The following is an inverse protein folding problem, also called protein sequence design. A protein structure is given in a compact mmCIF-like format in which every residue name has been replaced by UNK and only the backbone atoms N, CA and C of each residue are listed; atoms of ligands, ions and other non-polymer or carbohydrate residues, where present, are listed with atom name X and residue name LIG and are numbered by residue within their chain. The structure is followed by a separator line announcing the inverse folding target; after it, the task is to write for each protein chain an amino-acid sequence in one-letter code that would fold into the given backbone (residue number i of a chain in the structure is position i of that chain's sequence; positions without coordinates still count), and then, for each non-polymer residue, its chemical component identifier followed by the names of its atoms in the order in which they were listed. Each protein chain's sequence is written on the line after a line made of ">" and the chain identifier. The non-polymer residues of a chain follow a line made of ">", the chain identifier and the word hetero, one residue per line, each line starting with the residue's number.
data_IF_136976694483
#
_entry.id   IF_136976694483
#
_cell.length_a   1.000
_cell.length_b   1.000
_cell.length_c   1.000
_cell.angle_alpha   90.00
_cell.angle_beta   90.00
_cell.angle_gamma   90.00
#
_symmetry.space_group_name_H-M   'P 1'
#
loop_
_entity.id
_entity.type
_entity.pdbx_description
1 polymer ?
#
# COMPACT_ATOMS: atom_id res chain seq x y z
N UNK A 1 -20.55 51.76 46.10
CA UNK A 1 -20.83 51.40 44.07
C UNK A 1 -19.77 51.21 43.73
N UNK A 2 -19.64 49.99 43.43
CA UNK A 2 -18.47 49.03 42.48
C UNK A 2 -18.16 49.55 40.80
N UNK A 3 -17.26 49.78 40.67
CA UNK A 3 -16.59 50.29 39.37
C UNK A 3 -15.88 49.21 39.08
N UNK A 4 -16.80 48.15 38.01
CA UNK A 4 -16.10 47.18 37.12
C UNK A 4 -15.59 47.55 35.66
N UNK A 5 -14.22 47.52 35.66
CA UNK A 5 -13.27 47.83 35.01
C UNK A 5 -13.74 46.97 33.00
N UNK A 6 -14.14 48.09 32.04
CA UNK A 6 -14.02 47.05 30.85
C UNK A 6 -12.97 47.30 30.06
N UNK A 7 -12.43 45.75 30.12
CA UNK A 7 -11.05 45.66 29.12
C UNK A 7 -11.82 45.42 27.83
N UNK A 8 -10.88 46.06 26.76
CA UNK A 8 -11.91 46.19 25.27
C UNK A 8 -11.12 45.26 24.41
N UNK A 9 -11.18 43.58 24.25
CA UNK A 9 -10.58 42.85 23.39
C UNK A 9 -10.69 43.29 21.86
N UNK A 10 -9.51 43.85 21.41
CA UNK A 10 -9.37 43.72 20.08
C UNK A 10 -9.03 42.19 19.25
N UNK A 11 -9.72 42.31 18.37
CA UNK A 11 -9.69 41.07 17.39
C UNK A 11 -8.25 40.83 16.97
N UNK A 12 -7.97 39.68 17.04
CA UNK A 12 -6.62 38.96 16.40
C UNK A 12 -6.50 38.98 14.75
N UNK A 13 -5.20 38.59 14.45
CA UNK A 13 -5.22 39.10 13.27
C UNK A 13 -6.37 37.81 12.68
N UNK A 14 -7.22 37.92 11.66
CA UNK A 14 -7.93 36.84 10.67
C UNK A 14 -6.96 35.77 10.00
N UNK A 15 -7.41 34.96 10.36
CA UNK A 15 -6.14 33.46 9.47
C UNK A 15 -6.71 34.00 7.86
N UNK A 16 -5.90 33.96 6.90
CA UNK A 16 -5.81 33.87 5.45
C UNK A 16 -6.49 33.11 5.34
N UNK A 17 -7.57 32.71 4.17
CA UNK A 17 -8.56 31.57 3.89
C UNK A 17 -7.21 31.16 2.64
N UNK A 18 -6.57 29.84 3.06
CA UNK A 18 -5.61 29.66 1.86
C UNK A 18 -6.41 29.03 0.80
N UNK A 19 -6.56 29.83 -0.02
CA UNK A 19 -7.49 29.52 -1.64
C UNK A 19 -6.71 27.95 -2.05
N UNK A 20 -7.66 26.80 -1.74
CA UNK A 20 -7.15 25.67 -2.32
C UNK A 20 -7.40 25.76 -3.75
N UNK A 21 -5.99 25.56 -4.14
CA UNK A 21 -5.95 25.28 -5.30
C UNK A 21 -6.36 24.15 -5.98
N UNK A 22 -7.66 23.88 -6.27
CA UNK A 22 -8.25 22.55 -7.36
C UNK A 22 -7.18 22.19 -7.87
N UNK A 23 -5.81 21.78 -8.03
CA UNK A 23 -5.05 21.02 -9.08
C UNK A 23 -6.03 20.17 -9.70
N UNK A 24 -6.29 20.56 -11.18
CA UNK A 24 -7.17 19.19 -11.70
C UNK A 24 -6.31 18.09 -12.28
N UNK A 25 -7.11 17.06 -11.98
CA UNK A 25 -5.94 15.86 -11.94
C UNK A 25 -6.17 15.90 -13.57
N UNK A 26 -5.38 14.88 -14.17
CA UNK A 26 -4.40 14.71 -15.42
C UNK A 26 -5.57 13.95 -16.04
N UNK A 27 -5.87 14.32 -17.41
CA UNK A 27 -6.74 13.67 -18.00
C UNK A 27 -6.13 12.55 -18.60
N UNK A 28 -6.94 11.53 -19.09
CA UNK A 28 -6.59 10.37 -19.50
C UNK A 28 -5.57 10.35 -20.60
N UNK A 29 -4.24 10.68 -20.48
CA UNK A 29 -3.69 10.78 -22.03
C UNK A 29 -2.51 11.71 -21.65
N UNK A 30 -2.09 11.99 -19.88
CA UNK A 30 -0.52 12.45 -19.25
C UNK A 30 -0.51 11.74 -18.09
N UNK A 31 -0.06 11.01 -17.89
CA UNK A 31 0.37 10.17 -16.79
C UNK A 31 1.98 11.17 -16.94
N UNK A 32 2.20 11.54 -15.66
CA UNK A 32 3.81 12.33 -15.50
C UNK A 32 4.61 11.04 -15.59
N UNK A 33 5.69 11.92 -16.50
CA UNK A 33 6.87 11.05 -17.22
C UNK A 33 7.65 10.89 -15.95
N UNK A 34 8.61 9.43 -16.13
CA UNK A 34 9.71 9.27 -14.95
C UNK A 34 10.96 10.35 -15.42
N UNK A 35 11.49 10.67 -14.10
CA UNK A 35 12.48 11.37 -14.55
C UNK A 35 13.94 10.64 -14.78
N UNK A 36 15.15 10.99 -15.41
CA UNK A 36 15.90 10.28 -15.38
C UNK A 36 17.05 9.75 -14.09
N UNK A 37 16.72 10.76 -13.15
CA UNK A 37 17.18 10.40 -11.96
C UNK A 37 16.99 9.42 -11.61
N UNK A 38 14.86 9.23 -11.57
CA UNK A 38 14.40 8.15 -10.95
C UNK A 38 14.57 6.66 -11.65
N UNK A 39 15.15 6.91 -13.17
CA UNK A 39 16.04 5.60 -13.86
C UNK A 39 16.73 5.25 -12.99
N UNK A 40 18.17 6.76 -13.18
CA UNK A 40 19.68 5.83 -12.59
C UNK A 40 19.24 5.71 -10.92
N UNK A 41 18.54 6.40 -10.09
CA UNK A 41 18.38 5.96 -8.61
C UNK A 41 17.72 4.65 -8.11
N UNK A 42 17.04 4.12 -8.98
CA UNK A 42 15.66 3.16 -8.57
C UNK A 42 15.28 1.94 -9.86
N UNK A 43 16.36 1.78 -10.66
CA UNK A 43 16.68 0.99 -12.13
C UNK A 43 16.08 -0.41 -11.52
N UNK A 44 15.28 -0.98 -12.82
CA UNK A 44 14.79 -2.07 -12.59
C UNK A 44 12.99 -1.99 -12.08
N UNK A 45 12.79 -2.97 -11.91
CA UNK A 45 10.80 -3.74 -11.78
C UNK A 45 10.61 -2.94 -10.23
N UNK A 46 9.23 -3.05 -9.65
CA UNK A 46 9.11 -2.38 -8.18
C UNK A 46 8.48 -3.56 -7.72
N UNK A 47 8.67 -3.98 -6.45
CA UNK A 47 7.76 -4.57 -5.16
C UNK A 47 6.94 -3.63 -4.48
N UNK A 48 5.54 -3.65 -4.47
CA UNK A 48 4.83 -3.06 -3.68
C UNK A 48 4.13 -3.92 -2.56
N UNK A 49 4.02 -2.66 -1.72
CA UNK A 49 3.11 -3.81 -0.38
C UNK A 49 2.47 -2.49 0.27
N UNK A 50 1.08 -2.74 0.35
CA UNK A 50 0.06 -2.00 0.90
C UNK A 50 -0.83 -2.85 2.26
N UNK A 51 -0.38 -1.98 3.21
CA UNK A 51 -0.92 -1.80 4.34
C UNK A 51 -2.22 -0.96 4.80
N UNK A 52 -3.60 -1.68 5.16
CA UNK A 52 -4.95 -1.44 5.01
C UNK A 52 -5.14 -1.07 6.19
N UNK A 53 -6.39 0.06 6.38
CA UNK A 53 -7.47 0.07 6.94
C UNK A 53 -9.00 -0.58 7.09
N UNK A 54 -9.53 -0.58 7.46
CA UNK A 54 -11.15 -0.82 7.49
C UNK A 54 -11.73 0.80 7.73
N UNK A 55 -12.93 1.05 6.53
CA UNK A 55 -13.72 2.10 6.65
C UNK A 55 -14.80 1.53 6.52
N UNK A 56 -15.80 1.93 8.09
CA UNK A 56 -17.04 2.03 7.89
C UNK A 56 -17.79 2.41 6.92
N UNK A 57 -18.83 1.89 5.92
CA UNK A 57 -19.41 2.55 4.91
C UNK A 57 -21.18 2.89 5.40
N UNK A 58 -21.31 2.52 6.60
CA UNK A 58 -22.86 2.31 7.26
C UNK A 58 -23.51 1.55 7.00
N UNK A 59 -22.71 0.49 6.38
CA UNK A 59 -23.07 -1.11 6.09
C UNK A 59 -23.23 -2.11 7.25
N UNK A 60 -24.46 -2.75 7.14
CA UNK A 60 -23.92 -4.16 8.58
C UNK A 60 -24.48 -5.28 7.38
N UNK A 61 -23.44 -6.50 7.77
CA UNK A 61 -23.59 -7.50 7.11
C UNK A 61 -24.38 -8.46 7.74
N UNK A 62 -25.18 -9.50 7.22
CA UNK A 62 -26.33 -10.19 7.43
C UNK A 62 -26.58 -10.38 8.60
N UNK A 63 -25.41 -10.73 9.56
CA UNK A 63 -25.19 -11.06 10.93
C UNK A 63 -25.25 -10.16 12.18
N UNK A 64 -25.47 -9.00 11.61
CA UNK A 64 -25.33 -7.81 11.98
C UNK A 64 -24.04 -6.83 12.27
N UNK A 65 -23.32 -7.24 11.87
CA UNK A 65 -21.97 -7.06 12.03
C UNK A 65 -21.85 -5.78 11.27
N UNK A 66 -20.75 -4.48 11.45
CA UNK A 66 -20.30 -3.52 10.53
C UNK A 66 -19.93 -4.13 9.65
N UNK A 67 -20.06 -3.60 8.34
CA UNK A 67 -19.44 -3.96 7.04
C UNK A 67 -18.17 -2.89 7.13
N UNK A 68 -16.65 -3.55 6.51
CA UNK A 68 -15.81 -2.28 6.20
C UNK A 68 -15.32 -2.24 4.82
N UNK A 69 -14.91 -1.07 3.99
CA UNK A 69 -14.43 -1.36 3.21
C UNK A 69 -13.08 -0.94 3.30
N UNK A 70 -11.83 -1.69 2.52
CA UNK A 70 -10.69 -1.82 2.70
C UNK A 70 -10.13 -0.96 1.99
N UNK A 71 -9.40 0.52 2.97
CA UNK A 71 -8.52 1.21 2.35
C UNK A 71 -7.31 1.55 2.30
N UNK A 72 -6.15 1.31 1.35
CA UNK A 72 -4.54 1.80 1.50
C UNK A 72 -4.45 2.64 2.87
N UNK A 73 -3.89 2.38 3.90
CA UNK A 73 -3.38 3.39 5.01
C UNK A 73 -2.01 3.34 5.33
N UNK A 74 -0.90 2.47 4.64
CA UNK A 74 0.77 2.98 4.67
C UNK A 74 1.11 2.20 2.57
N UNK A 75 1.55 2.44 2.28
CA UNK A 75 2.25 2.02 0.80
C UNK A 75 3.86 2.27 0.59
N UNK A 76 4.42 1.27 0.55
CA UNK A 76 5.31 0.75 0.27
C UNK A 76 5.81 0.22 -0.93
N UNK A 77 7.23 1.25 -1.37
CA UNK A 77 7.55 0.41 -2.63
C UNK A 77 9.54 0.58 -2.71
N UNK A 78 9.19 -0.98 -3.28
CA UNK A 78 10.85 -1.46 -3.13
C UNK A 78 11.36 -1.68 -4.23
N UNK A 79 12.58 -0.81 -4.83
CA UNK A 79 13.20 -1.38 -6.27
C UNK A 79 13.81 -2.99 -5.29
N UNK A 80 13.78 -3.63 -7.24
CA UNK A 80 14.58 -5.01 -6.62
C UNK A 80 15.45 -4.67 -7.61
N UNK A 81 16.41 -3.83 -7.84
CA UNK A 81 17.97 -3.42 -7.78
C UNK A 81 18.51 -4.01 -6.46
N UNK A 82 18.53 -3.39 -5.70
CA UNK A 82 18.93 -4.24 -4.57
C UNK A 82 18.07 -4.30 -3.35
N UNK A 83 17.62 -5.18 -2.86
CA UNK A 83 16.19 -5.19 -2.21
C UNK A 83 16.52 -5.18 -0.48
N UNK A 84 17.94 -5.46 0.00
CA UNK A 84 18.31 -5.36 0.93
C UNK A 84 18.42 -4.19 1.30
N UNK A 85 17.82 -2.94 0.47
CA UNK A 85 18.02 -1.29 0.83
C UNK A 85 18.03 -0.70 0.11
N UNK A 86 16.80 -0.88 -0.55
CA UNK A 86 16.47 0.21 -1.44
C UNK A 86 14.46 0.26 -1.61
N UNK A 87 14.06 0.18 -0.21
CA UNK A 87 12.65 0.99 -0.21
C UNK A 87 12.70 2.39 -0.35
N UNK A 88 12.15 2.48 -1.99
CA UNK A 88 12.28 3.84 -2.41
C UNK A 88 10.82 5.24 -2.13
N UNK A 89 10.00 4.29 -1.54
CA UNK A 89 9.08 5.08 -0.80
C UNK A 89 8.11 4.42 -0.16
N UNK A 90 7.97 5.19 0.55
CA UNK A 90 7.00 4.63 2.41
C UNK A 90 6.53 5.79 2.89
N UNK A 91 4.99 6.10 2.60
CA UNK A 91 3.75 6.85 2.80
C UNK A 91 2.62 6.60 3.51
N UNK A 92 2.57 7.03 4.80
CA UNK A 92 1.25 6.77 5.26
C UNK A 92 0.31 7.74 4.17
N UNK A 93 -0.89 7.53 4.06
CA UNK A 93 -2.09 7.76 3.20
C UNK A 93 -2.94 7.87 4.75
N UNK A 94 -3.16 9.82 4.32
CA UNK A 94 -3.89 10.40 5.45
C UNK A 94 -5.61 10.11 4.99
N UNK A 95 -6.60 9.50 5.93
CA UNK A 95 -8.03 9.63 5.90
C UNK A 95 -8.78 10.52 5.29
N UNK A 96 -9.59 10.64 4.26
CA UNK A 96 -10.71 11.34 4.20
C UNK A 96 -11.71 10.83 4.81
N UNK A 97 -12.22 10.09 5.45
CA UNK A 97 -13.43 9.73 6.50
C UNK A 97 -13.20 10.29 8.42
N UNK A 98 -14.03 10.19 9.16
CA UNK A 98 -13.95 10.68 10.16
C UNK A 98 -12.90 9.52 11.13
N UNK A 99 -12.33 9.73 12.04
CA UNK A 99 -12.03 8.60 13.27
C UNK A 99 -12.50 7.53 13.36
N UNK A 100 -13.69 7.94 13.55
CA UNK A 100 -15.51 7.11 14.12
C UNK A 100 -15.26 5.81 13.46
N UNK A 101 -15.16 6.20 12.37
CA UNK A 101 -15.27 5.23 11.08
C UNK A 101 -14.66 3.92 10.67
N UNK A 102 -12.88 4.46 11.10
CA UNK A 102 -11.64 3.35 11.03
C UNK A 102 -11.69 2.56 11.99
N UNK A 103 -11.33 1.14 11.16
CA UNK A 103 -10.69 0.36 11.85
C UNK A 103 -9.08 0.01 11.36
N UNK A 104 -8.70 0.23 12.30
CA UNK A 104 -7.34 0.11 12.32
C UNK A 104 -6.28 -1.17 11.81
N UNK A 105 -6.92 -2.17 12.26
CA UNK A 105 -6.09 -3.12 12.41
C UNK A 105 -4.87 -4.13 12.67
N UNK A 106 -4.42 -2.70 13.97
CA UNK A 106 -2.86 -2.71 14.12
C UNK A 106 -2.51 -3.65 14.70
N UNK A 107 -2.71 -5.20 15.07
CA UNK A 107 -2.06 -6.46 15.42
C UNK A 107 -1.49 -6.73 13.60
N UNK A 108 -2.22 -6.30 12.65
CA UNK A 108 -1.59 -6.77 11.18
C UNK A 108 -0.95 -6.01 11.04
N UNK A 109 -1.22 -4.35 10.61
CA UNK A 109 -1.44 -3.76 9.54
C UNK A 109 0.00 -2.34 10.44
N UNK A 110 0.06 -2.81 11.69
CA UNK A 110 1.29 -1.58 12.77
C UNK A 110 0.13 -0.26 12.33
N UNK A 111 -0.64 0.13 11.80
CA UNK A 111 -1.06 0.45 11.92
C UNK A 111 -1.76 1.86 13.03
N UNK A 112 -1.41 3.01 13.02
CA UNK A 112 -2.12 3.85 14.33
C UNK A 112 -2.38 5.25 13.54
N UNK A 113 -3.69 5.92 14.59
CA UNK A 113 -4.04 6.99 14.31
C UNK A 113 -3.29 8.18 14.05
N UNK A 114 -2.12 7.82 15.02
CA UNK A 114 -1.24 9.60 14.99
C UNK A 114 -0.48 9.01 13.44
N UNK A 115 0.05 8.20 12.97
CA UNK A 115 0.72 7.70 11.13
C UNK A 115 -0.23 8.34 10.34
N UNK A 116 -1.45 8.01 10.40
CA UNK A 116 -2.92 8.39 9.20
C UNK A 116 -2.91 9.59 9.83
N UNK A 117 -2.80 10.25 10.43
CA UNK A 117 -3.44 11.89 10.57
C UNK A 117 -2.09 13.10 10.25
N UNK A 118 -0.92 12.52 9.99
CA UNK A 118 0.15 13.41 9.22
C UNK A 118 0.54 12.78 8.30
N UNK A 119 -0.59 11.31 7.60
CA UNK A 119 -0.29 11.21 6.45
C UNK A 119 -0.16 12.41 5.13
N UNK A 120 0.25 12.22 4.02
CA UNK A 120 0.03 12.06 2.48
C UNK A 120 -1.50 12.23 2.72
N UNK A 121 -1.28 13.44 1.71
CA UNK A 121 -2.75 13.83 0.89
C UNK A 121 -2.65 12.31 0.01
N UNK A 122 -4.27 11.45 -0.25
CA UNK A 122 -4.25 10.78 -1.17
C UNK A 122 -3.85 10.55 -2.76
N UNK A 123 -4.26 11.57 -3.20
CA UNK A 123 -4.04 11.87 -4.59
C UNK A 123 -2.96 12.09 -4.52
N UNK A 124 -1.89 13.06 -4.26
CA UNK A 124 -0.52 13.34 -3.77
C UNK A 124 0.16 12.39 -3.89
N UNK A 125 0.12 11.31 -2.99
CA UNK A 125 0.98 9.95 -2.71
C UNK A 125 0.32 9.00 -4.24
N UNK A 126 -0.93 9.12 -4.34
CA UNK A 126 -0.98 8.38 -5.74
C UNK A 126 -0.10 8.74 -7.02
N UNK A 127 -0.25 9.81 -7.39
CA UNK A 127 0.48 11.00 -8.17
C UNK A 127 2.21 10.44 -8.21
N UNK A 128 2.67 10.59 -7.32
CA UNK A 128 3.65 10.12 -7.14
C UNK A 128 4.28 8.54 -7.16
N UNK A 129 3.37 7.79 -6.51
CA UNK A 129 3.27 6.42 -6.83
C UNK A 129 3.44 6.02 -8.68
N UNK A 130 2.39 6.84 -8.97
CA UNK A 130 2.20 6.49 -10.52
C UNK A 130 3.29 6.98 -11.64
N UNK A 131 4.03 8.08 -10.63
CA UNK A 131 5.34 8.59 -11.31
C UNK A 131 6.45 7.47 -11.51
N UNK A 132 6.35 7.00 -9.91
CA UNK A 132 7.60 5.90 -9.66
C UNK A 132 7.48 4.46 -10.46
N UNK A 133 6.19 4.20 -10.88
CA UNK A 133 6.37 3.03 -11.44
C UNK A 133 5.56 2.65 -12.66
N UNK A 134 5.83 3.52 -13.07
CA UNK A 134 5.11 4.17 -14.64
C UNK A 134 6.35 3.22 -15.64
N UNK A 135 5.93 2.24 -16.31
CA UNK A 135 6.39 1.28 -17.50
C UNK A 135 7.13 0.44 -17.03
N UNK A 136 7.21 -0.22 -15.46
CA UNK A 136 8.20 -1.05 -15.12
C UNK A 136 6.66 -2.47 -14.43
N UNK A 137 7.37 -3.65 -14.11
CA UNK A 137 6.82 -4.52 -13.41
C UNK A 137 6.27 -4.39 -12.22
N UNK A 138 5.36 -4.37 -12.13
CA UNK A 138 5.10 -3.97 -10.60
C UNK A 138 4.50 -5.51 -9.78
N UNK A 139 5.30 -5.84 -9.16
CA UNK A 139 5.36 -7.25 -8.10
C UNK A 139 4.79 -7.19 -6.74
N UNK A 140 4.01 -8.05 -6.67
CA UNK A 140 3.13 -7.93 -5.37
C UNK A 140 2.83 -9.32 -4.81
N UNK A 141 2.02 -9.45 -3.79
CA UNK A 141 1.40 -10.68 -3.08
C UNK A 141 -0.40 -10.45 -2.99
N UNK A 142 -0.92 -10.17 -3.70
CA UNK A 142 -2.43 -9.92 -3.90
C UNK A 142 -2.80 -8.61 -4.33
N UNK A 143 -2.23 -8.31 -5.58
CA UNK A 143 -1.81 -6.42 -6.24
C UNK A 143 -3.68 -6.27 -6.50
N UNK A 144 -4.42 -7.09 -6.97
CA UNK A 144 -5.82 -6.83 -7.18
C UNK A 144 -6.14 -6.34 -5.59
N UNK A 145 -6.16 -6.80 -4.67
CA UNK A 145 -6.76 -6.23 -2.90
C UNK A 145 -5.90 -4.96 -2.64
N UNK A 146 -4.83 -5.10 -3.45
CA UNK A 146 -3.62 -3.49 -3.11
C UNK A 146 -4.20 -2.19 -3.49
N UNK A 147 -4.20 -2.49 -4.84
CA UNK A 147 -4.73 -1.50 -6.21
C UNK A 147 -6.27 -1.64 -5.91
N UNK A 148 -7.59 -2.16 -5.47
CA UNK A 148 -8.47 -1.64 -5.09
C UNK A 148 -8.76 -0.72 -3.68
N UNK A 149 -7.67 -1.18 -2.31
CA UNK A 149 -7.85 -0.59 -1.63
C UNK A 149 -7.15 1.19 -2.00
N UNK A 150 -6.31 0.98 -3.02
CA UNK A 150 -5.84 2.57 -3.38
C UNK A 150 -6.38 3.13 -4.11
N UNK A 151 -8.25 3.22 -4.13
CA UNK A 151 -8.68 3.62 -4.53
C UNK A 151 -8.97 3.72 -6.53
N UNK A 152 -9.22 2.20 -6.26
CA UNK A 152 -9.05 1.57 -7.51
C UNK A 152 -7.74 2.12 -8.47
N UNK A 153 -6.92 1.98 -8.17
CA UNK A 153 -5.59 2.44 -8.49
C UNK A 153 -5.10 1.28 -9.87
N UNK A 154 -5.21 2.09 -10.89
CA UNK A 154 -4.91 1.45 -11.99
C UNK A 154 -3.24 0.92 -12.33
N UNK A 155 -2.79 -0.08 -12.60
CA UNK A 155 -1.70 -0.29 -13.41
C UNK A 155 -1.62 -1.24 -14.27
N UNK A 156 -1.28 -1.15 -15.72
CA UNK A 156 -1.56 -2.11 -16.68
C UNK A 156 -1.01 -3.55 -16.27
N UNK A 157 -2.00 -4.29 -16.73
CA UNK A 157 -2.51 -5.97 -16.42
C UNK A 157 -0.76 -6.45 -16.75
N UNK A 158 -0.43 -6.28 -18.24
CA UNK A 158 0.93 -7.01 -18.52
C UNK A 158 2.37 -6.31 -18.03
N UNK A 159 1.97 -5.25 -17.17
CA UNK A 159 3.25 -4.95 -15.68
C UNK A 159 2.61 -5.02 -14.65
N UNK A 160 2.37 -6.09 -14.59
CA UNK A 160 1.82 -6.81 -13.19
C UNK A 160 2.33 -8.57 -12.71
N UNK A 161 2.67 -8.94 -11.81
CA UNK A 161 3.47 -9.96 -11.94
C UNK A 161 2.82 -10.13 -10.04
N UNK A 162 1.87 -11.42 -10.12
CA UNK A 162 1.26 -11.65 -8.59
C UNK A 162 1.38 -12.88 -8.09
N UNK A 163 2.25 -13.23 -7.26
CA UNK A 163 2.40 -14.04 -6.18
C UNK A 163 1.18 -15.43 -6.79
N UNK A 164 -0.07 -14.55 -6.26
CA UNK A 164 -0.93 -15.47 -6.49
C UNK A 164 -1.41 -16.00 -7.52
N UNK A 165 -1.21 -14.96 -8.56
CA UNK A 165 -1.15 -15.94 -9.89
C UNK A 165 -0.63 -17.21 -10.33
N UNK A 166 0.84 -17.10 -9.62
CA UNK A 166 1.67 -18.23 -9.61
C UNK A 166 1.78 -19.40 -9.29
N UNK A 167 1.47 -18.89 -7.54
CA UNK A 167 1.60 -20.52 -6.59
C UNK A 167 0.54 -20.40 -5.92
N UNK A 168 -0.19 -21.55 -6.35
CA UNK A 168 -1.27 -22.35 -6.06
C UNK A 168 -1.55 -23.71 -5.99
N UNK A 169 -2.50 -24.04 -4.89
CA UNK A 169 -2.64 -25.52 -4.98
C UNK A 169 -2.88 -26.02 -6.13
N UNK A 170 -3.22 -27.48 -5.94
CA UNK A 170 -3.76 -28.36 -7.24
C UNK A 170 -5.43 -27.69 -7.60
N UNK A 171 -6.23 -27.32 -6.66
CA UNK A 171 -7.67 -27.21 -6.72
C UNK A 171 -7.75 -25.46 -7.39
N UNK A 172 -6.33 -24.65 -7.63
CA UNK A 172 -6.37 -23.36 -7.67
C UNK A 172 -6.23 -22.51 -6.99
N UNK A 173 -6.57 -22.82 -5.26
CA UNK A 173 -6.79 -21.84 -4.45
C UNK A 173 -4.95 -21.23 -4.38
N UNK A 174 -5.20 -19.93 -4.46
CA UNK A 174 -3.39 -18.94 -4.08
C UNK A 174 -3.84 -19.49 -2.65
N UNK A 175 -2.22 -19.19 -2.89
CA UNK A 175 -1.27 -19.72 -1.33
C UNK A 175 -0.85 -18.52 -0.74
N UNK A 176 -0.43 -18.54 0.29
CA UNK A 176 -0.45 -17.32 1.14
C UNK A 176 1.23 -16.90 1.22
N UNK A 177 1.52 -15.99 1.00
CA UNK A 177 3.27 -15.62 1.01
C UNK A 177 3.85 -15.79 2.58
N UNK A 178 3.07 -15.87 3.58
CA UNK A 178 3.33 -16.50 4.73
C UNK A 178 4.17 -18.21 4.79
N UNK A 179 2.74 -18.60 4.37
CA UNK A 179 3.16 -20.04 3.90
C UNK A 179 4.21 -20.57 3.03
N UNK A 180 4.18 -19.71 1.70
CA UNK A 180 5.52 -19.74 0.53
C UNK A 180 6.89 -19.56 1.21
N UNK A 181 7.11 -18.75 2.09
CA UNK A 181 8.11 -18.21 2.76
C UNK A 181 8.68 -19.45 3.78
N UNK A 182 7.26 -19.74 4.11
CA UNK A 182 7.82 -20.78 5.22
C UNK A 182 8.22 -22.22 4.39
N UNK A 183 7.78 -22.66 3.57
CA UNK A 183 7.97 -24.03 2.86
C UNK A 183 9.30 -23.53 2.22
N UNK A 184 9.28 -22.79 1.65
CA UNK A 184 10.46 -22.89 0.27
C UNK A 184 11.53 -22.32 1.02
N UNK A 185 11.45 -20.95 1.83
CA UNK A 185 12.44 -20.44 2.08
C UNK A 185 12.87 -20.79 3.94
N UNK A 186 12.36 -21.58 4.54
CA UNK A 186 12.29 -22.08 6.28
C UNK A 186 11.89 -20.80 6.77
N UNK A 187 11.06 -19.68 6.55
CA UNK A 187 11.13 -18.11 6.83
C UNK A 187 9.92 -18.11 7.20
N UNK A 188 9.48 -17.74 8.55
CA UNK A 188 8.35 -17.59 9.27
C UNK A 188 8.52 -15.90 9.19
N UNK A 189 7.33 -15.06 8.81
CA UNK A 189 6.71 -14.22 8.49
C UNK A 189 5.34 -13.79 8.70
N UNK A 190 5.07 -12.37 8.60
CA UNK A 190 3.54 -12.16 9.52
C UNK A 190 3.63 -12.97 10.25
N UNK A 191 4.44 -13.10 11.53
CA UNK A 191 3.83 -14.00 13.20
C UNK A 191 3.29 -12.64 13.99
N UNK A 192 3.04 -11.66 13.28
CA UNK A 192 2.63 -10.03 14.65
C UNK A 192 2.03 -9.21 13.51
N UNK A 193 2.71 -7.86 13.70
CA UNK A 193 2.63 -6.64 12.07
C UNK A 193 3.69 -7.30 11.68
N UNK A 194 2.65 -7.22 10.36
CA UNK A 194 3.04 -7.42 8.74
C UNK A 194 5.07 -6.17 8.89
N UNK A 195 5.56 -6.78 8.46
CA UNK A 195 7.10 -5.97 7.81
C UNK A 195 7.13 -5.64 6.42
N UNK A 196 6.53 -4.50 5.85
CA UNK A 196 6.64 -4.42 4.11
C UNK A 196 7.84 -4.60 3.56
N UNK A 197 8.86 -4.76 4.29
CA UNK A 197 10.29 -4.73 3.77
C UNK A 197 10.71 -6.27 3.77
N UNK A 198 10.14 -7.60 5.06
CA UNK A 198 10.02 -8.70 4.59
C UNK A 198 8.87 -8.96 3.51
N UNK A 199 8.04 -8.67 3.36
CA UNK A 199 7.10 -8.95 2.48
C UNK A 199 7.41 -8.89 0.92
N UNK A 200 7.75 -8.04 0.76
CA UNK A 200 8.48 -7.37 -0.59
C UNK A 200 9.99 -8.08 -0.75
N UNK A 201 10.58 -8.33 0.37
CA UNK A 201 11.83 -9.16 0.04
C UNK A 201 11.18 -11.05 -0.29
N UNK A 202 9.95 -11.62 0.39
CA UNK A 202 9.81 -12.85 0.28
C UNK A 202 9.06 -12.72 -1.21
N UNK A 203 8.56 -11.79 -1.46
CA UNK A 203 7.54 -11.55 -3.10
C UNK A 203 8.37 -11.57 -3.88
N UNK A 204 9.73 -11.46 -4.30
CA UNK A 204 10.67 -10.96 -4.51
C UNK A 204 11.53 -12.27 -5.09
N UNK A 205 11.80 -12.57 -3.72
CA UNK A 205 12.54 -13.79 -4.04
C UNK A 205 11.89 -15.40 -4.56
N UNK A 206 10.20 -15.29 -4.35
CA UNK A 206 9.30 -15.82 -5.09
C UNK A 206 9.63 -15.39 -6.63
N UNK A 207 9.66 -14.57 -7.06
CA UNK A 207 9.50 -13.54 -8.68
C UNK A 207 10.56 -14.39 -9.04
N UNK A 208 11.75 -14.42 -8.61
CA UNK A 208 13.66 -14.80 -9.02
C UNK A 208 13.18 -16.54 -9.34
N UNK A 209 12.50 -16.90 -8.34
CA UNK A 209 12.55 -18.72 -7.93
C UNK A 209 11.61 -19.04 -9.32
N UNK A 210 10.01 -17.84 -9.97
CA UNK A 210 9.72 -18.12 -10.93
C UNK A 210 10.20 -18.14 -11.97
N UNK A 211 11.00 -17.17 -12.01
CA UNK A 211 11.80 -16.54 -13.33
C UNK A 211 13.03 -17.74 -13.97
N UNK A 212 13.06 -18.50 -12.87
CA UNK A 212 14.19 -19.76 -12.86
C UNK A 212 13.26 -21.35 -12.98
N UNK A 213 12.69 -21.80 -14.15
CA UNK A 213 11.80 -22.62 -14.20
C UNK A 213 12.50 -23.58 -13.56
N UNK A 214 13.69 -24.28 -14.17
CA UNK A 214 14.38 -25.52 -12.96
C UNK A 214 14.00 -25.49 -12.08
N UNK A 215 14.34 -24.61 -11.17
CA UNK A 215 14.90 -24.63 -9.41
C UNK A 215 13.22 -24.27 -9.38
N UNK A 216 11.44 -23.48 -10.01
CA UNK A 216 11.21 -23.65 -9.12
C UNK A 216 10.28 -24.73 -9.40
N UNK A 217 10.40 -25.96 -10.68
CA UNK A 217 9.81 -26.93 -10.26
C UNK A 217 10.27 -27.94 -9.40
N UNK A 218 11.76 -27.77 -8.89
CA UNK A 218 12.40 -28.24 -7.74
C UNK A 218 11.50 -28.07 -6.34
N UNK A 219 11.48 -26.53 -6.80
CA UNK A 219 11.82 -26.22 -5.21
C UNK A 219 9.65 -25.88 -4.17
N UNK A 220 9.32 -25.82 -5.73
CA UNK A 220 7.51 -25.87 -5.40
C UNK A 220 7.24 -26.66 -6.13
N UNK A 221 6.40 -27.92 -5.30
CA UNK A 221 5.60 -28.53 -5.19
C UNK A 221 3.99 -27.96 -4.46
N UNK A 222 2.70 -27.87 -5.50
CA UNK A 222 1.32 -27.90 -4.86
C UNK A 222 1.38 -28.46 -3.91
N UNK A 223 1.85 -29.89 -3.74
CA UNK A 223 0.80 -31.23 -3.10
C UNK A 223 1.36 -30.64 -1.73
N UNK A 224 2.54 -30.05 -1.38
CA UNK A 224 2.89 -29.50 -0.21
C UNK A 224 2.19 -28.86 0.88
N UNK A 225 0.76 -27.70 0.10
CA UNK A 225 0.12 -27.03 0.40
C UNK A 225 -1.45 -27.33 0.35
N UNK A 226 -1.56 -28.53 0.53
CA UNK A 226 -3.08 -29.02 0.75
C UNK A 226 -3.66 -29.08 2.13
#
# INVERSE_FOLDING_TARGET
>A
MSAASQASHKPGPRAKAIQSHKVPLPFPGFMPTRTRKDIEKFGGDICIDVEKIGVWNGGYSKNGNRSYDLKAGRVTLHSMYNIENTMIHDVYLRPNWPQSSIKYMTEYSGLKAEHLLNGIDRNEAFNEIRRLINGRMLIGASLKNDLESMDDFAHPIDKQWDVQDHYKRNNGQPIRLSKLAEKIFDAHIQQGVHDPIHDARYTFRLYQLWRNQEEFIQRFNPDDYE
#
